data_IF_193950393186
#
_entry.id   IF_193950393186
#
_cell.length_a   1.000
_cell.length_b   1.000
_cell.length_c   1.000
_cell.angle_alpha   90.00
_cell.angle_beta   90.00
_cell.angle_gamma   90.00
#
_symmetry.space_group_name_H-M   'P 1'
#
loop_
_entity.id
_entity.type
_entity.pdbx_description
1 polymer ?
#
# COMPACT_ATOMS: atom_id res chain seq x y z
N UNK A 1 -53.93 -14.53 -4.68
CA UNK A 1 -53.07 -12.99 -3.75
C UNK A 1 -52.70 -12.24 -4.34
N UNK A 2 -52.75 -11.04 -4.76
CA UNK A 2 -51.95 -10.74 -4.98
C UNK A 2 -51.48 -9.29 -4.16
N UNK A 3 -50.72 -9.55 -3.38
CA UNK A 3 -49.83 -8.54 -2.16
C UNK A 3 -49.91 -6.98 -2.89
N UNK A 4 -50.82 -6.09 -2.67
CA UNK A 4 -50.63 -4.73 -3.06
C UNK A 4 -49.24 -4.02 -2.16
N UNK A 5 -48.26 -4.23 -2.72
CA UNK A 5 -47.58 -3.21 -1.51
C UNK A 5 -47.53 -1.84 -1.66
N UNK A 6 -47.96 -1.24 -0.54
CA UNK A 6 -48.13 0.02 0.15
C UNK A 6 -47.67 0.89 -0.45
N UNK A 7 -48.91 2.06 -1.35
CA UNK A 7 -48.27 2.61 -2.57
C UNK A 7 -47.03 4.14 -2.44
N UNK A 8 -46.86 4.46 -0.92
CA UNK A 8 -45.61 5.27 -0.44
C UNK A 8 -44.83 4.02 -0.39
N UNK A 9 -44.12 3.07 -0.58
CA UNK A 9 -42.94 2.58 -0.67
C UNK A 9 -42.54 2.55 -1.77
N UNK A 10 -43.40 2.36 -3.32
CA UNK A 10 -43.29 2.80 -4.55
C UNK A 10 -43.23 4.12 -4.81
N UNK A 11 -43.34 4.82 -4.29
CA UNK A 11 -43.01 6.34 -4.63
C UNK A 11 -41.80 6.59 -4.32
N UNK A 12 -41.75 6.20 -2.55
CA UNK A 12 -39.81 6.87 -2.24
C UNK A 12 -39.28 6.08 -3.14
N UNK A 13 -39.02 4.75 -3.63
CA UNK A 13 -38.10 4.04 -4.58
C UNK A 13 -37.83 4.69 -5.65
N UNK A 14 -38.98 5.29 -5.85
CA UNK A 14 -39.07 5.28 -8.01
C UNK A 14 -38.76 7.10 -7.48
N UNK A 15 -38.99 7.84 -6.37
CA UNK A 15 -38.00 9.43 -6.37
C UNK A 15 -36.61 9.17 -5.76
N UNK A 16 -36.54 7.95 -5.42
CA UNK A 16 -34.48 8.43 -4.80
C UNK A 16 -34.31 7.46 -6.17
N UNK A 17 -34.58 6.86 -7.06
CA UNK A 17 -34.29 6.40 -8.69
C UNK A 17 -34.34 7.50 -9.76
N UNK A 18 -35.62 7.91 -9.28
CA UNK A 18 -35.47 9.31 -10.23
C UNK A 18 -34.30 10.49 -9.89
N UNK A 19 -33.81 10.82 -8.65
CA UNK A 19 -33.13 11.63 -7.99
C UNK A 19 -31.76 11.24 -8.36
N UNK A 20 -31.51 9.86 -8.66
CA UNK A 20 -30.55 9.36 -9.18
C UNK A 20 -30.09 9.36 -10.68
N UNK A 21 -31.10 9.22 -11.56
CA UNK A 21 -31.05 9.19 -12.83
C UNK A 21 -31.09 10.46 -13.49
N UNK A 22 -31.19 12.05 -12.63
CA UNK A 22 -31.27 13.25 -13.42
C UNK A 22 -30.00 13.79 -13.14
N UNK A 23 -28.38 13.04 -13.68
CA UNK A 23 -27.47 13.80 -13.74
C UNK A 23 -27.26 13.61 -15.73
N UNK A 24 -27.16 14.79 -16.06
CA UNK A 24 -27.70 14.71 -17.60
C UNK A 24 -26.16 14.35 -18.45
N UNK A 25 -25.99 13.91 -19.19
CA UNK A 25 -24.64 13.11 -19.75
C UNK A 25 -23.34 13.78 -19.76
N UNK A 26 -24.09 15.26 -19.94
CA UNK A 26 -23.05 16.02 -19.94
C UNK A 26 -22.17 16.33 -18.37
N UNK A 27 -23.16 16.37 -17.10
CA UNK A 27 -22.79 16.44 -15.92
C UNK A 27 -21.95 15.27 -15.71
N UNK A 28 -22.17 13.69 -15.82
CA UNK A 28 -21.37 12.50 -15.95
C UNK A 28 -20.31 13.03 -16.74
N UNK A 29 -19.82 13.17 -17.98
CA UNK A 29 -19.08 13.70 -18.77
C UNK A 29 -17.83 14.34 -17.92
N UNK A 30 -18.19 15.36 -17.15
CA UNK A 30 -17.36 16.53 -16.35
C UNK A 30 -17.25 15.72 -14.96
N UNK A 31 -17.51 14.40 -13.91
CA UNK A 31 -17.41 14.01 -13.59
C UNK A 31 -16.11 12.77 -13.52
N UNK A 32 -16.43 12.39 -14.60
CA UNK A 32 -15.78 11.82 -15.47
C UNK A 32 -14.13 11.93 -15.62
N UNK A 33 -14.62 13.01 -16.06
CA UNK A 33 -13.34 13.63 -16.50
C UNK A 33 -12.35 14.37 -15.58
N UNK A 34 -13.40 14.93 -14.73
CA UNK A 34 -12.79 15.71 -13.14
C UNK A 34 -11.87 14.78 -12.22
N UNK A 35 -12.56 13.43 -12.36
CA UNK A 35 -11.85 12.53 -11.76
C UNK A 35 -10.64 11.42 -12.59
N UNK A 36 -10.38 11.92 -13.87
CA UNK A 36 -9.21 11.48 -14.60
C UNK A 36 -8.41 12.10 -14.47
N UNK A 37 -8.33 13.76 -14.18
CA UNK A 37 -7.53 14.86 -14.16
C UNK A 37 -6.92 14.82 -12.35
N UNK A 38 -7.86 14.57 -11.72
CA UNK A 38 -7.39 14.52 -10.79
C UNK A 38 -6.13 13.12 -9.74
N UNK A 39 -6.95 12.25 -10.55
CA UNK A 39 -5.91 10.93 -10.80
C UNK A 39 -4.79 10.70 -11.18
N UNK A 40 -4.65 11.36 -12.47
CA UNK A 40 -3.12 12.24 -12.47
C UNK A 40 -2.28 13.20 -12.06
N UNK A 41 -3.17 13.70 -11.63
CA UNK A 41 -2.48 15.04 -10.75
C UNK A 41 -2.02 14.57 -9.47
N UNK A 42 -2.83 13.17 -8.84
CA UNK A 42 -2.04 12.27 -7.91
C UNK A 42 -1.16 11.46 -8.31
N UNK A 43 -1.12 11.29 -9.09
CA UNK A 43 0.19 9.80 -9.60
C UNK A 43 0.70 10.51 -9.78
N UNK A 44 1.53 12.02 -10.23
CA UNK A 44 2.14 12.64 -10.80
C UNK A 44 2.63 13.03 -9.47
N UNK A 45 2.19 13.96 -8.60
CA UNK A 45 2.59 13.80 -7.16
C UNK A 45 3.07 13.13 -6.73
N UNK A 46 2.78 11.81 -6.42
CA UNK A 46 3.24 10.26 -5.95
C UNK A 46 4.54 10.29 -6.70
N UNK A 47 4.71 10.45 -7.96
CA UNK A 47 5.91 9.93 -8.68
C UNK A 47 7.25 11.31 -8.36
N UNK A 48 6.49 12.53 -8.28
CA UNK A 48 7.74 13.73 -8.20
C UNK A 48 7.63 13.02 -6.16
N UNK A 49 7.01 12.85 -5.55
CA UNK A 49 7.32 13.04 -3.96
C UNK A 49 8.71 11.90 -4.16
N UNK A 50 8.37 10.40 -4.41
CA UNK A 50 9.63 9.77 -4.80
C UNK A 50 10.58 9.77 -5.23
N UNK A 51 11.28 10.35 -6.14
CA UNK A 51 11.68 11.42 -6.99
C UNK A 51 12.56 11.96 -6.23
N UNK A 52 11.93 12.52 -5.69
CA UNK A 52 12.23 13.82 -4.41
C UNK A 52 13.20 13.21 -3.64
N UNK A 53 12.90 11.95 -3.07
CA UNK A 53 13.88 11.09 -1.89
C UNK A 53 14.36 10.35 -2.87
N UNK A 54 14.28 9.94 -4.29
CA UNK A 54 15.96 8.92 -4.36
C UNK A 54 17.10 10.46 -4.40
N UNK A 55 16.98 11.38 -5.02
CA UNK A 55 17.75 12.41 -5.02
C UNK A 55 18.33 12.44 -3.67
N UNK A 56 17.70 12.88 -2.82
CA UNK A 56 17.89 12.62 -1.46
C UNK A 56 18.87 11.46 -0.97
N UNK A 57 18.46 10.40 -1.55
CA UNK A 57 19.01 9.12 -0.97
C UNK A 57 20.67 9.00 -1.83
N UNK A 58 20.56 9.08 -2.58
CA UNK A 58 21.85 9.29 -3.88
C UNK A 58 22.90 10.78 -2.94
N UNK A 59 22.52 11.63 -2.61
CA UNK A 59 23.08 12.56 -1.98
C UNK A 59 23.99 11.76 -0.05
N UNK A 60 22.91 11.16 0.36
CA UNK A 60 23.01 10.95 1.99
C UNK A 60 22.29 9.64 2.00
N UNK A 61 23.77 8.32 1.30
CA UNK A 61 23.23 6.83 1.48
C UNK A 61 23.38 6.62 2.93
N UNK A 62 24.27 7.46 4.21
CA UNK A 62 23.82 7.13 5.19
C UNK A 62 22.48 7.48 6.19
N UNK A 63 21.73 8.10 5.64
CA UNK A 63 20.67 8.86 6.88
C UNK A 63 19.61 7.75 5.65
N UNK A 64 19.53 7.18 4.33
CA UNK A 64 19.04 6.62 3.92
C UNK A 64 18.83 4.68 4.67
N UNK A 65 19.87 4.26 5.35
CA UNK A 65 20.07 3.57 5.92
C UNK A 65 19.58 3.18 7.07
N UNK A 66 19.74 4.70 7.65
CA UNK A 66 18.90 5.22 9.41
C UNK A 66 17.76 5.34 9.20
N UNK A 67 17.26 6.30 8.12
CA UNK A 67 15.35 6.22 7.99
C UNK A 67 14.85 5.39 7.53
N UNK A 68 15.02 4.01 6.88
CA UNK A 68 14.96 2.87 6.77
C UNK A 68 14.73 1.84 7.73
N UNK A 69 16.08 1.34 8.87
CA UNK A 69 15.96 0.82 9.97
C UNK A 69 15.18 1.53 11.06
N UNK A 70 14.37 3.28 10.95
CA UNK A 70 13.49 3.18 11.83
C UNK A 70 12.12 3.00 11.26
N UNK A 71 12.10 3.12 9.72
CA UNK A 71 10.65 2.66 9.23
C UNK A 71 10.48 1.06 9.35
N UNK A 72 11.39 0.14 9.59
CA UNK A 72 11.42 -1.09 9.67
C UNK A 72 11.02 -1.14 11.61
N UNK A 73 11.58 -0.62 12.63
CA UNK A 73 11.34 -0.56 13.81
C UNK A 73 9.66 0.07 14.43
N UNK A 74 9.30 0.65 13.11
CA UNK A 74 8.02 1.30 13.37
C UNK A 74 7.31 0.39 12.88
N UNK A 75 7.52 -0.07 11.38
CA UNK A 75 6.54 -1.47 10.86
C UNK A 75 6.58 -2.41 11.78
N UNK A 76 7.64 -2.89 12.77
CA UNK A 76 7.68 -3.78 13.83
C UNK A 76 6.69 -3.75 14.90
N UNK A 77 6.84 -2.49 15.46
CA UNK A 77 6.07 -1.78 16.51
C UNK A 77 4.80 -1.79 15.94
N UNK A 78 4.01 -1.74 14.80
CA UNK A 78 2.81 -1.73 14.29
C UNK A 78 1.98 -3.01 14.34
N UNK A 79 3.07 -4.22 13.93
CA UNK A 79 2.61 -5.44 13.69
C UNK A 79 2.52 -6.15 15.23
N UNK A 80 3.38 -5.65 16.31
CA UNK A 80 3.38 -6.20 17.91
C UNK A 80 2.26 -5.76 18.13
N UNK A 81 1.75 -4.29 18.01
CA UNK A 81 0.27 -3.99 18.79
C UNK A 81 -0.45 -4.01 17.51
N UNK A 82 -0.54 -4.97 16.52
CA UNK A 82 -1.69 -6.27 16.01
C UNK A 82 -1.82 -7.09 16.85
N UNK A 83 -0.70 -7.39 17.27
CA UNK A 83 -1.02 -8.86 18.11
C UNK A 83 -1.67 -8.38 19.74
N UNK A 84 -1.73 -7.54 20.29
CA UNK A 84 -3.00 -7.03 21.24
C UNK A 84 -4.15 -7.19 20.94
N UNK A 85 -4.56 -6.25 19.92
CA UNK A 85 -5.77 -6.36 18.82
C UNK A 85 -6.26 -7.69 18.90
N UNK A 86 -5.57 -9.20 18.98
CA UNK A 86 -6.17 -10.36 18.85
C UNK A 86 -6.57 -10.84 17.38
N UNK A 87 -5.50 -9.93 16.36
CA UNK A 87 -5.32 -10.42 15.06
C UNK A 87 -4.65 -11.46 14.51
N UNK A 88 -5.13 -12.34 13.15
CA UNK A 88 -4.60 -13.63 13.10
C UNK A 88 -3.21 -13.35 12.73
N UNK A 89 -2.98 -14.96 13.89
CA UNK A 89 -1.95 -15.06 14.65
C UNK A 89 -0.84 -15.06 13.10
N UNK A 90 -1.54 -15.84 12.29
CA UNK A 90 -0.51 -16.60 10.97
C UNK A 90 -0.10 -15.21 9.92
N UNK A 91 -1.02 -14.18 10.23
CA UNK A 91 -0.44 -12.84 9.51
C UNK A 91 0.67 -11.99 10.07
N UNK A 92 0.40 -11.69 11.22
CA UNK A 92 1.40 -11.13 11.64
C UNK A 92 2.89 -12.35 12.18
N UNK A 93 2.55 -13.36 12.13
CA UNK A 93 3.88 -13.77 12.55
C UNK A 93 4.65 -13.69 10.79
N UNK A 94 4.05 -14.07 9.51
CA UNK A 94 4.40 -13.34 8.25
C UNK A 94 5.23 -11.93 8.42
N UNK A 95 4.03 -10.78 8.61
CA UNK A 95 4.66 -9.75 8.54
C UNK A 95 6.09 -9.53 10.01
N UNK A 96 5.93 -10.46 11.00
CA UNK A 96 7.27 -10.14 11.56
C UNK A 96 8.55 -10.79 10.87
N UNK A 97 8.03 -11.45 10.29
CA UNK A 97 8.91 -12.76 9.64
C UNK A 97 9.76 -11.66 8.52
N UNK A 98 9.01 -11.08 7.52
CA UNK A 98 9.04 -10.13 6.55
C UNK A 98 9.94 -8.95 7.21
N UNK A 99 10.08 -8.61 8.23
CA UNK A 99 10.68 -7.78 8.86
C UNK A 99 11.97 -7.94 9.21
N UNK A 100 12.03 -9.15 9.63
CA UNK A 100 13.34 -9.64 9.86
C UNK A 100 13.95 -10.19 8.74
N UNK A 101 13.59 -10.60 7.81
CA UNK A 101 14.26 -10.61 6.50
C UNK A 101 14.78 -9.27 5.59
N UNK A 102 13.78 -7.89 5.51
CA UNK A 102 14.20 -6.68 5.44
C UNK A 102 15.37 -6.37 6.24
N UNK A 103 15.09 -6.01 7.21
CA UNK A 103 16.65 -5.76 8.25
C UNK A 103 18.26 -6.71 8.14
N UNK A 104 17.88 -8.14 7.31
CA UNK A 104 19.06 -8.19 7.22
C UNK A 104 19.42 -8.26 5.43
N UNK A 105 18.49 -7.89 4.68
CA UNK A 105 18.43 -7.12 3.02
C UNK A 105 19.52 -5.69 3.71
N UNK A 106 18.96 -5.03 4.56
CA UNK A 106 19.57 -3.52 4.76
C UNK A 106 20.74 -3.32 5.34
N UNK A 107 21.51 -4.43 6.10
CA UNK A 107 22.29 -4.52 6.70
C UNK A 107 23.49 -5.19 5.26
N UNK A 108 23.11 -5.48 4.23
CA UNK A 108 24.00 -5.91 3.26
C UNK A 108 24.20 -5.00 2.39
N UNK A 109 23.19 -4.04 2.59
CA UNK A 109 23.40 -2.43 1.37
C UNK A 109 24.82 -1.91 1.60
N UNK A 110 25.85 -1.64 0.79
CA UNK A 110 25.45 -1.95 -1.04
C UNK A 110 25.51 -2.91 -1.26
N UNK A 111 26.33 -3.86 -1.29
CA UNK A 111 26.62 -4.88 -1.81
C UNK A 111 25.54 -6.17 -2.47
N UNK A 112 24.03 -5.61 -2.64
CA UNK A 112 23.50 -6.51 -2.84
C UNK A 112 22.97 -6.41 -4.08
N UNK A 113 23.04 -7.26 -4.32
CA UNK A 113 22.48 -7.92 -5.80
C UNK A 113 20.92 -7.68 -5.52
N UNK A 114 20.57 -8.04 -7.22
CA UNK A 114 18.93 -8.36 -7.42
C UNK A 114 18.63 -9.91 -7.51
N UNK A 115 19.77 -10.64 -7.84
CA UNK A 115 19.78 -11.90 -7.54
C UNK A 115 20.39 -12.77 -6.39
N UNK A 116 20.58 -11.78 -5.14
CA UNK A 116 20.76 -12.33 -3.65
C UNK A 116 19.47 -13.17 -3.34
N UNK A 117 20.05 -14.40 -2.56
CA UNK A 117 19.04 -14.97 -1.91
C UNK A 117 17.88 -14.43 -0.47
N UNK A 118 18.69 -13.05 -0.30
CA UNK A 118 18.48 -12.37 0.92
C UNK A 118 17.33 -11.34 0.25
N UNK A 119 17.75 -11.13 -1.22
CA UNK A 119 16.33 -10.19 -2.19
C UNK A 119 15.15 -10.99 -2.28
N UNK A 120 15.38 -12.37 -2.92
CA UNK A 120 14.47 -13.07 -3.09
C UNK A 120 13.89 -13.50 -2.09
N UNK A 121 13.98 -13.82 -0.97
CA UNK A 121 13.53 -14.26 0.31
C UNK A 121 12.67 -13.13 0.79
N UNK A 122 13.11 -11.77 0.72
CA UNK A 122 12.06 -10.93 1.22
C UNK A 122 11.51 -10.48 0.04
N UNK A 123 11.23 -10.84 -0.96
CA UNK A 123 10.39 -10.07 -1.82
C UNK A 123 9.51 -11.48 -2.10
N UNK A 124 9.40 -12.34 -1.51
CA UNK A 124 8.83 -14.02 -1.36
C UNK A 124 7.70 -13.62 -0.16
N UNK A 125 8.19 -12.99 0.94
CA UNK A 125 7.73 -12.71 2.32
C UNK A 125 7.03 -11.46 2.02
N UNK A 126 7.00 -10.55 1.33
CA UNK A 126 6.13 -9.24 0.92
C UNK A 126 5.33 -10.30 0.21
N UNK A 127 5.03 -10.97 -0.89
CA UNK A 127 4.25 -11.44 -1.34
C UNK A 127 3.28 -12.07 -0.29
N UNK A 128 3.68 -13.21 0.11
CA UNK A 128 3.19 -14.45 1.70
C UNK A 128 2.19 -12.77 2.41
N UNK A 129 3.18 -12.02 3.14
CA UNK A 129 2.42 -11.23 3.89
C UNK A 129 1.35 -10.29 3.35
N UNK A 130 1.59 -9.77 2.17
CA UNK A 130 0.59 -9.22 1.11
C UNK A 130 -0.75 -10.25 0.83
N UNK A 131 -0.44 -11.40 0.67
CA UNK A 131 -1.60 -12.47 0.13
C UNK A 131 -2.35 -12.67 1.40
N UNK A 132 -1.69 -13.24 2.59
CA UNK A 132 -2.28 -13.66 4.24
C UNK A 132 -3.19 -12.29 3.92
N UNK A 133 -2.88 -11.36 4.30
CA UNK A 133 -3.82 -9.78 4.78
C UNK A 133 -4.75 -9.80 3.87
N UNK A 134 -4.53 -9.81 2.48
CA UNK A 134 -5.77 -9.39 1.94
C UNK A 134 -6.95 -10.71 1.22
N UNK A 135 -6.40 -11.65 2.16
CA UNK A 135 -7.07 -13.12 2.39
C UNK A 135 -8.48 -12.61 3.49
N UNK A 136 -7.29 -12.45 4.47
CA UNK A 136 -8.00 -12.16 5.77
C UNK A 136 -9.17 -11.11 5.29
N UNK A 137 -8.81 -10.25 5.14
CA UNK A 137 -9.49 -8.50 5.01
C UNK A 137 -10.94 -9.09 3.85
N UNK A 138 -10.79 -9.94 3.23
CA UNK A 138 -11.73 -10.17 1.71
C UNK A 138 -12.58 -11.31 2.62
N UNK A 139 -12.32 -12.13 3.34
CA UNK A 139 -13.24 -12.97 4.28
C UNK A 139 -14.18 -11.74 4.96
N UNK A 140 -13.69 -10.60 5.44
CA UNK A 140 -14.38 -9.72 6.68
C UNK A 140 -14.77 -8.96 5.98
N UNK A 141 -14.91 -8.68 4.30
CA UNK A 141 -15.96 -8.01 3.52
C UNK A 141 -15.46 -6.43 4.14
N UNK A 142 -14.05 -6.56 4.38
CA UNK A 142 -13.98 -5.05 4.83
C UNK A 142 -14.00 -3.75 3.82
N UNK A 143 -13.84 -2.59 3.73
CA UNK A 143 -14.08 -1.14 2.48
C UNK A 143 -12.62 -1.73 2.00
N UNK A 144 -12.56 -1.45 1.22
CA UNK A 144 -11.09 -1.50 0.00
C UNK A 144 -10.34 0.16 0.78
N UNK A 145 -10.94 0.91 0.76
CA UNK A 145 -10.40 2.22 1.06
C UNK A 145 -9.64 1.79 2.98
N UNK A 146 -10.36 0.85 3.69
CA UNK A 146 -9.67 0.54 5.04
C UNK A 146 -8.75 -0.39 4.60
N UNK A 147 -8.08 -1.49 3.66
CA UNK A 147 -7.51 -2.11 3.62
C UNK A 147 -6.36 -1.53 2.71
N UNK A 148 -6.37 -0.61 2.10
CA UNK A 148 -5.28 0.47 1.30
C UNK A 148 -4.15 0.81 2.31
N UNK A 149 -5.41 1.91 2.71
CA UNK A 149 -4.76 2.18 4.42
C UNK A 149 -3.64 1.68 4.90
N UNK A 150 -4.18 0.36 5.57
CA UNK A 150 -3.77 -0.35 6.31
C UNK A 150 -2.54 -0.99 5.88
N UNK A 151 -2.63 -1.61 4.45
CA UNK A 151 -1.28 -2.06 3.28
C UNK A 151 -0.23 -1.03 3.30
N UNK A 152 -0.77 0.17 3.05
CA UNK A 152 0.29 1.76 2.80
C UNK A 152 1.05 1.52 4.23
N UNK A 153 0.40 1.94 5.59
CA UNK A 153 1.75 1.96 6.81
C UNK A 153 1.81 0.66 6.79
N UNK A 154 1.48 -0.50 7.18
CA UNK A 154 1.54 -1.85 7.86
C UNK A 154 2.53 -2.73 6.89
N UNK A 155 2.29 -2.53 5.68
CA UNK A 155 2.99 -3.21 4.34
C UNK A 155 4.09 -2.98 3.86
N UNK A 156 3.68 -1.70 3.34
CA UNK A 156 4.52 -1.43 1.89
C UNK A 156 5.47 -0.18 2.31
N UNK A 157 5.29 0.45 3.17
CA UNK A 157 6.46 1.77 4.28
C UNK A 157 7.60 0.92 3.82
N UNK A 158 8.12 -0.16 4.87
CA UNK A 158 9.31 -0.72 4.70
C UNK A 158 10.35 -0.77 2.85
N UNK A 159 9.33 -2.03 2.21
CA UNK A 159 9.37 -2.40 0.54
C UNK A 159 9.87 -1.08 0.22
N UNK A 160 8.74 -0.60 0.17
CA UNK A 160 9.01 1.10 -0.96
C UNK A 160 10.57 1.47 -0.48
N UNK A 161 10.73 1.61 0.77
CA UNK A 161 11.95 2.62 1.04
C UNK A 161 13.26 1.61 0.70
N UNK A 162 13.41 0.38 0.85
CA UNK A 162 14.06 -0.79 0.42
C UNK A 162 14.14 -0.51 -1.08
N UNK A 163 13.76 -1.07 -1.94
CA UNK A 163 13.61 -0.53 -3.31
C UNK A 163 14.51 0.85 -3.52
N UNK A 164 13.97 1.87 -3.19
CA UNK A 164 14.49 3.05 -3.32
C UNK A 164 16.14 2.90 -2.85
N UNK A 165 16.67 2.54 -1.84
CA UNK A 165 17.72 2.68 -1.37
C UNK A 165 18.78 1.89 -2.35
N UNK A 166 18.01 0.66 -2.44
CA UNK A 166 19.17 -0.16 -3.54
C UNK A 166 19.15 0.84 -5.05
N UNK A 167 17.94 0.96 -5.47
CA UNK A 167 18.29 1.85 -6.66
C UNK A 167 19.05 2.86 -6.47
N UNK A 168 19.11 3.88 -5.34
CA UNK A 168 20.24 4.72 -5.37
C UNK A 168 21.84 3.91 -5.33
N UNK A 169 21.95 3.13 -4.55
CA UNK A 169 23.22 2.14 -4.54
C UNK A 169 23.85 1.69 -5.98
N UNK A 170 22.78 1.40 -6.77
CA UNK A 170 23.12 0.67 -8.17
C UNK A 170 23.64 2.06 -8.67
N UNK A 171 23.30 3.33 -9.10
CA UNK A 171 24.01 4.03 -9.43
C UNK A 171 25.21 4.72 -9.20
N UNK A 172 25.20 4.89 -8.23
CA UNK A 172 26.93 4.88 -7.49
C UNK A 172 28.14 4.21 -8.27
N UNK A 173 28.66 4.92 -9.57
CA UNK A 173 30.06 4.43 -10.44
C UNK A 173 30.68 3.15 -9.80
N UNK A 174 30.46 2.35 -10.49
CA UNK A 174 31.96 1.27 -10.39
C UNK A 174 33.36 1.62 -10.05
N UNK A 175 33.59 1.48 -8.75
CA UNK A 175 35.02 1.50 -8.33
C UNK A 175 35.69 0.62 -8.59
N UNK A 176 36.32 0.41 -9.71
CA UNK A 176 37.15 -0.46 -10.07
C UNK A 176 38.77 0.04 -9.17
#
# INVERSE_FOLDING_TARGET
MKFGAPHSYTLSVTKNERFREDFGAFSDAIVIFGGAVLFLAFAICLATGVYCIAEVLELHTKLAKKTIGMAIKVSLAVNILLTLDKMPTICVCAGILAQVCYYQLLKRVPSVQLRDPSFIASSAMLLVNHCLWMWHFINMNVSIVRITCFFFVAVWMVPVGIIMTLSASDDSLPRH
#
